data_IF_751429206917
#
_entry.id   IF_751429206917
#
_cell.length_a   1.000
_cell.length_b   1.000
_cell.length_c   1.000
_cell.angle_alpha   90.00
_cell.angle_beta   90.00
_cell.angle_gamma   90.00
#
_symmetry.space_group_name_H-M   'P 1'
#
loop_
_entity.id
_entity.type
_entity.pdbx_description
1 polymer ?
#
# COMPACT_ATOMS: atom_id res chain seq x y z
N UNK A 1 7.28 1.08 -20.95
CA UNK A 1 5.86 0.70 -20.69
C UNK A 1 5.05 1.77 -21.89
N UNK A 2 4.45 1.33 -23.14
CA UNK A 2 3.23 2.11 -23.70
C UNK A 2 2.07 0.91 -23.61
N UNK A 3 1.12 1.94 -23.24
CA UNK A 3 -0.31 0.83 -23.12
C UNK A 3 -0.66 0.69 -24.68
N UNK A 4 -0.02 1.66 -25.62
CA UNK A 4 -0.51 1.31 -26.89
C UNK A 4 0.04 0.38 -27.62
N UNK A 5 1.05 -0.21 -27.04
CA UNK A 5 1.90 -1.88 -27.75
C UNK A 5 1.18 -2.55 -27.16
N UNK A 6 0.41 -2.25 -26.16
CA UNK A 6 -0.58 -3.57 -25.82
C UNK A 6 -1.85 -3.34 -26.24
N UNK A 7 -2.47 -2.59 -26.69
CA UNK A 7 -3.68 -2.24 -27.65
C UNK A 7 -4.41 -1.52 -26.56
N UNK A 8 -4.28 -0.77 -25.83
CA UNK A 8 -4.90 0.29 -25.23
C UNK A 8 -5.05 1.44 -25.83
N UNK A 9 -6.33 1.74 -25.91
CA UNK A 9 -6.79 3.28 -26.52
C UNK A 9 -5.84 4.02 -24.81
N UNK A 10 -5.05 5.13 -25.46
CA UNK A 10 -4.60 5.92 -24.41
C UNK A 10 -5.43 7.28 -24.61
N UNK A 11 -5.53 7.56 -23.04
CA UNK A 11 -6.60 9.06 -23.10
C UNK A 11 -8.13 9.13 -22.43
N UNK A 12 -8.70 9.93 -22.42
CA UNK A 12 -10.16 9.84 -21.99
C UNK A 12 -11.44 9.85 -22.34
N UNK A 13 -11.04 8.87 -23.99
CA UNK A 13 -11.71 8.49 -24.54
C UNK A 13 -12.28 6.80 -23.99
N UNK A 14 -13.62 6.24 -24.50
CA UNK A 14 -14.13 5.33 -24.52
C UNK A 14 -12.96 4.19 -24.92
N UNK A 15 -12.60 3.08 -24.60
CA UNK A 15 -11.70 2.24 -24.26
C UNK A 15 -10.66 2.41 -23.84
N UNK A 16 -10.28 3.92 -23.95
CA UNK A 16 -9.17 4.43 -23.09
C UNK A 16 -8.75 4.42 -21.60
N UNK A 17 -7.44 4.18 -21.57
CA UNK A 17 -6.59 4.22 -20.13
C UNK A 17 -6.01 5.59 -19.73
N UNK A 18 -5.68 6.03 -18.69
CA UNK A 18 -4.81 6.90 -18.40
C UNK A 18 -4.10 6.40 -17.34
N UNK A 19 -2.40 5.61 -17.37
CA UNK A 19 -1.40 5.79 -16.40
C UNK A 19 -1.14 7.10 -15.64
N UNK A 20 -1.44 7.29 -14.59
CA UNK A 20 -0.50 8.10 -13.67
C UNK A 20 0.70 7.65 -13.06
N UNK A 21 1.95 8.23 -12.99
CA UNK A 21 2.96 7.55 -12.51
C UNK A 21 3.02 7.93 -11.02
N UNK A 22 3.40 6.62 -9.95
CA UNK A 22 3.07 6.86 -8.68
C UNK A 22 4.74 6.54 -8.11
N UNK A 23 5.87 7.00 -8.75
CA UNK A 23 7.16 5.93 -8.31
C UNK A 23 7.25 4.39 -8.66
N UNK A 24 7.36 4.14 -7.37
CA UNK A 24 6.99 2.18 -7.66
C UNK A 24 5.81 1.54 -7.93
N UNK A 25 5.04 2.69 -8.35
CA UNK A 25 3.92 1.95 -8.47
C UNK A 25 3.00 2.74 -9.86
N UNK A 26 1.83 2.37 -10.17
CA UNK A 26 0.98 3.08 -11.33
C UNK A 26 -0.48 3.09 -11.04
N UNK A 27 -0.88 4.06 -11.24
CA UNK A 27 -2.26 4.25 -11.16
C UNK A 27 -3.13 4.48 -12.71
N UNK A 28 -4.34 3.24 -12.69
CA UNK A 28 -5.25 3.21 -13.65
C UNK A 28 -6.11 3.94 -13.54
N UNK A 29 -6.56 4.34 -14.73
CA UNK A 29 -7.81 4.92 -14.74
C UNK A 29 -8.77 4.57 -16.30
N UNK A 30 -9.41 3.44 -16.39
CA UNK A 30 -10.65 3.63 -17.41
C UNK A 30 -11.61 4.66 -17.70
N UNK A 31 -11.61 4.71 -18.86
CA UNK A 31 -13.00 5.16 -19.27
C UNK A 31 -14.53 5.07 -18.80
N UNK A 32 -14.61 6.11 -18.05
CA UNK A 32 -16.10 5.38 -17.02
C UNK A 32 -16.10 4.23 -16.13
N UNK A 33 -14.51 3.67 -15.89
CA UNK A 33 -14.50 3.05 -14.77
C UNK A 33 -14.61 1.10 -15.64
N UNK A 34 -14.88 1.20 -16.88
CA UNK A 34 -14.98 0.03 -17.88
C UNK A 34 -14.59 -0.99 -17.20
N UNK A 35 -15.24 -2.24 -16.37
CA UNK A 35 -14.75 -3.22 -16.01
C UNK A 35 -13.89 -4.35 -17.12
N UNK A 36 -14.31 -4.66 -18.43
CA UNK A 36 -14.18 -5.19 -19.41
C UNK A 36 -12.41 -4.62 -19.58
N UNK A 37 -12.28 -3.36 -20.04
CA UNK A 37 -11.17 -2.88 -19.88
C UNK A 37 -9.85 -3.04 -19.14
N UNK A 38 -10.85 -2.84 -17.76
CA UNK A 38 -9.50 -3.36 -16.37
C UNK A 38 -9.19 -4.67 -16.17
N UNK A 39 -9.91 -5.67 -16.55
CA UNK A 39 -10.34 -7.44 -16.68
C UNK A 39 -8.91 -7.25 -17.69
N UNK A 40 -8.99 -6.78 -18.77
CA UNK A 40 -8.18 -7.25 -19.93
C UNK A 40 -6.86 -6.55 -19.64
N UNK A 41 -6.72 -5.13 -18.69
CA UNK A 41 -5.71 -4.63 -18.43
C UNK A 41 -4.84 -5.45 -17.07
N UNK A 42 -5.44 -5.61 -16.29
CA UNK A 42 -4.95 -6.60 -14.79
C UNK A 42 -4.40 -8.03 -15.57
N UNK A 43 -5.00 -8.59 -16.61
CA UNK A 43 -4.64 -9.73 -17.40
C UNK A 43 -2.89 -9.58 -17.92
N UNK A 44 -2.96 -8.84 -18.65
CA UNK A 44 -2.02 -7.76 -19.29
C UNK A 44 -0.64 -7.84 -18.43
N UNK A 45 -1.22 -6.56 -17.76
CA UNK A 45 -0.04 -6.99 -16.26
C UNK A 45 0.05 -8.22 -15.63
N UNK A 46 0.23 -8.61 -15.30
CA UNK A 46 0.00 -10.33 -14.34
C UNK A 46 1.02 -11.01 -15.17
N UNK A 47 1.07 -10.65 -16.34
CA UNK A 47 1.97 -11.56 -17.43
C UNK A 47 3.36 -10.69 -17.79
N UNK A 48 3.50 -9.28 -17.08
CA UNK A 48 4.60 -8.98 -17.28
C UNK A 48 5.76 -9.14 -16.20
N UNK A 49 6.80 -9.14 -16.40
CA UNK A 49 7.55 -9.75 -15.05
C UNK A 49 8.18 -8.81 -14.11
N UNK A 50 7.78 -7.31 -14.51
CA UNK A 50 7.37 -6.39 -13.72
C UNK A 50 6.73 -6.03 -12.55
N UNK A 51 5.44 -7.00 -12.76
CA UNK A 51 4.08 -6.35 -12.56
C UNK A 51 3.85 -7.25 -10.84
N UNK A 52 4.00 -6.51 -9.88
CA UNK A 52 3.93 -6.67 -8.20
C UNK A 52 2.45 -7.26 -8.07
N UNK A 53 2.01 -6.59 -6.98
CA UNK A 53 1.01 -6.06 -6.29
C UNK A 53 -0.45 -5.37 -7.62
N UNK A 54 -1.62 -6.64 -7.56
CA UNK A 54 -2.29 -5.72 -8.89
C UNK A 54 -3.93 -4.89 -7.67
N UNK A 55 -4.63 -4.43 -7.28
CA UNK A 55 -5.77 -3.64 -6.43
C UNK A 55 -6.64 -3.33 -7.30
N UNK A 56 -7.66 -3.79 -6.98
CA UNK A 56 -9.04 -2.62 -7.66
C UNK A 56 -10.29 -2.31 -7.10
N UNK A 57 -10.58 -0.99 -7.35
CA UNK A 57 -11.87 -0.45 -6.59
C UNK A 57 -12.95 -1.20 -6.80
N UNK A 58 -13.61 -1.51 -5.81
CA UNK A 58 -15.63 -1.80 -5.63
C UNK A 58 -15.91 -1.60 -6.92
N UNK A 59 -16.07 -0.06 -7.74
CA UNK A 59 -16.64 0.31 -8.74
C UNK A 59 -16.74 -0.42 -9.95
N UNK A 60 -15.73 -0.88 -10.41
CA UNK A 60 -15.14 -1.97 -11.71
C UNK A 60 -15.46 -3.39 -10.62
N UNK A 61 -16.10 -3.68 -9.90
CA UNK A 61 -16.38 -5.42 -9.41
C UNK A 61 -15.23 -6.01 -9.19
N UNK A 62 -15.73 -7.10 -9.42
CA UNK A 62 -14.72 -8.26 -9.13
C UNK A 62 -14.29 -8.93 -10.32
N UNK A 63 -12.66 -8.60 -10.31
CA UNK A 63 -11.66 -8.71 -11.02
C UNK A 63 -11.03 -10.07 -11.02
N UNK A 64 -10.56 -10.78 -12.11
CA UNK A 64 -9.92 -12.34 -11.46
C UNK A 64 -8.29 -11.57 -11.25
N UNK A 65 -8.17 -12.96 -10.19
CA UNK A 65 -6.18 -11.99 -10.10
C UNK A 65 -5.89 -10.89 -9.47
N UNK A 66 -7.32 -9.78 -9.28
CA UNK A 66 -6.77 -8.82 -8.19
C UNK A 66 -7.62 -8.96 -6.64
N UNK A 67 -6.67 -7.96 -5.86
CA UNK A 67 -7.40 -8.03 -4.57
C UNK A 67 -7.93 -6.65 -4.40
N UNK A 68 -9.02 -6.83 -3.46
CA UNK A 68 -10.04 -5.23 -3.41
C UNK A 68 -8.77 -4.23 -3.01
N UNK A 69 -8.70 -2.48 -3.54
CA UNK A 69 -8.02 -1.85 -3.03
C UNK A 69 -8.33 -0.95 -1.77
N UNK A 70 -9.51 -1.54 -0.92
CA UNK A 70 -9.58 -1.45 0.27
C UNK A 70 -9.04 -2.17 1.18
N UNK A 71 -8.20 -3.13 1.05
CA UNK A 71 -7.04 -3.97 1.58
C UNK A 71 -6.17 -2.86 1.79
N UNK A 72 -5.79 -1.92 0.71
CA UNK A 72 -4.80 -0.24 1.40
C UNK A 72 -5.55 0.71 1.41
N UNK A 73 -6.36 0.68 1.74
CA UNK A 73 -7.05 1.94 2.18
C UNK A 73 -7.07 2.92 0.80
N UNK A 74 -6.33 2.65 -0.36
CA UNK A 74 -6.76 3.69 -1.68
C UNK A 74 -8.25 3.30 -2.51
N UNK A 75 -9.17 2.98 -2.07
CA UNK A 75 -10.49 2.70 -2.56
C UNK A 75 -11.34 4.14 -2.19
N UNK A 76 -12.19 4.63 -2.88
CA UNK A 76 -13.20 5.69 -3.13
C UNK A 76 -12.97 6.42 -4.57
N UNK A 77 -14.24 7.68 -4.27
CA UNK A 77 -14.56 8.24 -5.68
C UNK A 77 -13.47 8.85 -6.22
N UNK A 78 -11.92 9.01 -5.79
CA UNK A 78 -10.65 8.97 -6.42
C UNK A 78 -9.40 8.65 -6.61
N UNK A 79 -9.77 7.31 -5.93
CA UNK A 79 -8.98 6.12 -6.08
C UNK A 79 -8.73 5.61 -7.07
N UNK A 80 -7.79 5.20 -7.88
CA UNK A 80 -7.72 4.29 -9.32
C UNK A 80 -8.56 3.36 -9.47
N UNK A 81 -9.32 3.30 -10.61
CA UNK A 81 -10.05 1.92 -10.53
C UNK A 81 -9.03 0.41 -10.95
N UNK A 82 -7.58 0.58 -11.20
CA UNK A 82 -6.70 -0.54 -10.86
C UNK A 82 -5.54 0.23 -10.64
N UNK A 83 -4.78 -0.24 -9.45
CA UNK A 83 -3.51 -0.15 -9.11
C UNK A 83 -2.71 -0.84 -9.26
N UNK A 84 -1.51 -0.88 -9.57
CA UNK A 84 -0.28 -1.75 -10.08
C UNK A 84 1.04 -1.22 -9.06
N UNK A 85 1.66 -2.10 -7.64
CA UNK A 85 3.03 -1.46 -7.01
C UNK A 85 3.80 -3.01 -8.27
N UNK A 86 5.04 -2.08 -8.52
CA UNK A 86 6.11 -2.77 -9.50
C UNK A 86 6.34 -3.98 -8.41
N UNK A 87 6.65 -5.27 -8.79
CA UNK A 87 7.31 -6.23 -7.91
C UNK A 87 8.68 -5.98 -7.71
N UNK A 88 8.86 -6.19 -6.39
CA UNK A 88 10.13 -6.23 -5.71
C UNK A 88 10.55 -7.06 -4.88
N UNK A 89 12.24 -7.28 -4.44
CA UNK A 89 12.90 -8.25 -4.00
C UNK A 89 13.27 -7.17 -2.42
N UNK A 90 14.17 -8.69 -1.53
CA UNK A 90 14.83 -7.98 -0.40
C UNK A 90 16.40 -8.17 -0.71
N UNK A 91 17.50 -8.71 -1.73
CA UNK A 91 18.61 -9.00 -1.97
C UNK A 91 19.21 -7.42 -1.97
N UNK A 92 20.58 -7.63 -1.58
CA UNK A 92 21.08 -6.65 -1.22
C UNK A 92 21.35 -5.96 -2.49
N UNK A 93 21.41 -4.57 -3.01
CA UNK A 93 21.71 -4.18 -4.43
C UNK A 93 23.19 -3.51 -3.70
N UNK A 94 23.75 -3.23 -5.61
CA UNK A 94 24.81 -2.98 -6.24
C UNK A 94 25.78 -1.68 -4.65
N UNK A 95 24.58 -0.89 -3.94
CA UNK A 95 24.91 0.04 -3.24
C UNK A 95 25.24 -0.29 -1.22
N UNK A 96 24.94 -2.12 -1.67
CA UNK A 96 24.93 -2.47 0.46
C UNK A 96 23.63 -2.27 0.84
N UNK A 97 22.28 -1.76 0.88
CA UNK A 97 21.01 -2.18 1.17
C UNK A 97 20.57 -3.19 0.77
N UNK A 98 19.43 -3.59 1.29
CA UNK A 98 18.72 -4.83 1.03
C UNK A 98 17.14 -3.79 0.27
N UNK A 99 16.80 -4.54 -0.39
CA UNK A 99 15.51 -3.80 -1.47
C UNK A 99 15.90 -3.38 -2.66
N UNK A 100 15.38 -4.22 -4.01
CA UNK A 100 15.34 -3.13 -5.03
C UNK A 100 13.94 -3.53 -5.77
N UNK A 101 13.51 -2.35 -6.60
CA UNK A 101 12.10 -2.18 -7.03
C UNK A 101 12.61 -1.22 -8.12
N UNK A 102 11.40 -1.88 -9.83
CA UNK A 102 11.43 -1.18 -10.94
C UNK A 102 10.68 0.41 -10.27
N UNK A 103 11.00 1.31 -10.96
CA UNK A 103 10.02 2.71 -10.68
C UNK A 103 9.74 2.71 -12.14
N UNK A 104 8.79 4.16 -12.37
CA UNK A 104 7.97 4.81 -13.46
C UNK A 104 9.16 5.57 -13.31
N UNK A 105 9.81 5.83 -14.16
CA UNK A 105 10.78 6.49 -14.75
C UNK A 105 12.04 6.68 -13.70
N UNK A 106 12.83 7.84 -14.20
CA UNK A 106 13.92 8.05 -12.94
C UNK A 106 15.63 7.58 -13.86
N UNK A 107 16.23 7.44 -12.51
CA UNK A 107 17.56 7.03 -13.16
C UNK A 107 17.89 5.95 -12.49
N UNK A 108 18.60 5.06 -12.85
CA UNK A 108 18.94 3.76 -11.93
C UNK A 108 19.84 4.14 -10.52
N UNK A 109 19.32 3.83 -9.58
CA UNK A 109 20.48 4.07 -8.41
C UNK A 109 19.87 5.14 -7.73
N UNK A 110 18.68 6.18 -8.16
CA UNK A 110 18.84 7.93 -7.46
C UNK A 110 17.54 7.23 -6.42
N UNK A 111 16.84 6.52 -6.28
CA UNK A 111 16.14 6.08 -5.44
C UNK A 111 14.70 6.78 -5.80
N UNK A 112 13.84 6.12 -5.53
CA UNK A 112 12.06 6.32 -5.63
C UNK A 112 11.44 5.72 -4.45
N UNK A 113 10.12 6.09 -4.57
CA UNK A 113 9.02 5.76 -3.54
C UNK A 113 7.52 5.39 -4.03
N UNK A 114 6.51 4.78 -3.35
CA UNK A 114 5.46 4.91 -3.74
C UNK A 114 5.21 3.42 -4.21
N UNK A 115 6.04 2.55 -3.94
CA UNK A 115 5.44 0.90 -4.04
C UNK A 115 4.76 0.14 -2.80
N UNK A 116 4.60 -0.97 -3.03
CA UNK A 116 3.92 -1.66 -1.60
C UNK A 116 5.87 -2.65 -1.14
N UNK A 117 6.68 -2.56 -1.42
CA UNK A 117 7.72 -2.83 -0.72
C UNK A 117 7.22 -2.56 1.01
N UNK A 118 7.93 -3.84 1.96
CA UNK A 118 8.56 -3.28 3.28
C UNK A 118 9.62 -2.59 3.07
N UNK A 119 10.41 -2.23 2.64
CA UNK A 119 11.35 -1.31 2.18
C UNK A 119 10.97 0.02 2.28
N UNK A 120 9.81 0.36 1.34
CA UNK A 120 9.29 1.73 1.66
C UNK A 120 7.83 2.11 2.59
N UNK A 121 7.69 0.74 3.15
CA UNK A 121 5.98 0.94 4.02
C UNK A 121 6.81 1.09 5.70
N UNK A 122 8.01 -0.07 5.50
CA UNK A 122 8.04 0.04 7.05
C UNK A 122 9.07 1.69 7.51
N UNK A 123 8.32 2.72 8.07
CA UNK A 123 9.27 3.51 8.49
C UNK A 123 9.51 3.40 9.82
N UNK A 124 10.21 4.73 10.51
CA UNK A 124 10.49 4.78 11.79
C UNK A 124 10.17 6.00 12.50
N UNK A 125 9.13 5.95 13.33
CA UNK A 125 8.65 7.16 14.21
C UNK A 125 9.42 7.40 15.87
N UNK A 126 9.91 8.92 15.68
CA UNK A 126 10.38 9.17 16.54
C UNK A 126 9.94 10.13 17.56
N UNK A 127 9.09 10.17 18.84
CA UNK A 127 8.89 10.82 19.36
C UNK A 127 9.52 11.54 20.93
N UNK A 128 9.21 13.13 21.21
CA UNK A 128 9.83 12.83 22.02
C UNK A 128 8.99 14.43 23.28
N UNK A 129 8.40 13.89 24.31
CA UNK A 129 8.01 15.14 24.77
C UNK A 129 8.00 14.44 26.76
N UNK A 130 7.02 15.24 27.43
CA UNK A 130 7.10 14.90 28.88
C UNK A 130 5.77 13.83 28.59
N UNK A 131 5.02 13.62 27.92
CA UNK A 131 4.10 12.71 27.86
C UNK A 131 4.35 11.59 27.29
N UNK A 132 5.51 11.30 26.74
CA UNK A 132 5.94 9.90 25.87
C UNK A 132 6.58 9.03 27.20
N UNK A 133 6.82 7.97 26.91
CA UNK A 133 8.18 6.97 27.71
C UNK A 133 9.94 7.48 27.05
N UNK A 134 10.71 7.38 28.29
CA UNK A 134 11.96 7.97 27.92
C UNK A 134 12.34 6.82 27.89
N UNK A 135 13.50 6.63 26.64
CA UNK A 135 14.30 5.69 26.40
C UNK A 135 13.38 4.21 25.65
N UNK A 136 12.28 4.67 25.53
CA UNK A 136 10.82 3.33 25.07
C UNK A 136 11.54 2.42 23.88
N UNK A 137 11.27 1.36 23.28
CA UNK A 137 10.75 0.96 22.21
C UNK A 137 9.62 0.78 21.93
N UNK A 138 8.82 0.78 21.09
CA UNK A 138 7.60 0.54 20.84
C UNK A 138 7.51 -0.19 19.75
N UNK A 139 7.21 -1.64 19.16
CA UNK A 139 7.61 -2.60 18.52
C UNK A 139 6.54 -2.94 17.83
N UNK A 140 5.41 -2.75 19.03
CA UNK A 140 3.70 -2.78 18.50
C UNK A 140 3.10 -2.45 16.99
N UNK A 141 2.81 -2.80 16.21
CA UNK A 141 1.81 -2.14 15.16
C UNK A 141 1.80 -0.62 14.70
N UNK A 142 2.37 0.28 14.39
CA UNK A 142 2.30 1.33 13.99
C UNK A 142 1.89 2.10 12.90
N UNK A 143 1.21 3.41 12.55
CA UNK A 143 1.46 3.91 11.48
C UNK A 143 1.12 5.43 11.40
N UNK A 144 0.87 6.10 9.84
CA UNK A 144 1.11 7.69 10.30
C UNK A 144 -0.21 7.75 10.95
N UNK A 145 -1.17 6.93 10.36
CA UNK A 145 -2.94 7.44 10.98
C UNK A 145 -2.78 7.55 12.21
N UNK A 146 -1.59 7.11 13.00
CA UNK A 146 -1.59 7.32 14.71
C UNK A 146 -1.30 8.14 15.34
N UNK A 147 -0.46 9.24 14.58
CA UNK A 147 0.27 10.58 14.72
C UNK A 147 -0.95 11.38 15.44
N UNK A 148 -2.02 11.41 14.69
CA UNK A 148 -3.16 12.75 14.71
C UNK A 148 -3.67 11.92 16.16
N UNK A 149 -4.77 11.32 16.44
CA UNK A 149 -5.12 10.72 17.60
C UNK A 149 -4.64 11.14 18.88
N UNK A 150 -3.36 10.38 18.32
CA UNK A 150 -2.07 10.52 19.87
C UNK A 150 -2.10 11.98 20.33
N UNK A 151 -1.80 12.64 19.55
CA UNK A 151 -1.67 14.10 19.67
C UNK A 151 -2.58 14.99 20.42
N UNK A 152 -3.97 14.79 19.77
CA UNK A 152 -5.02 15.07 20.65
C UNK A 152 -5.48 14.10 21.72
N UNK A 153 -4.82 13.52 22.41
CA UNK A 153 -5.06 12.59 23.49
C UNK A 153 -4.04 13.64 24.23
N UNK A 154 -2.79 13.61 24.00
CA UNK A 154 -1.92 14.62 24.86
C UNK A 154 -2.40 15.59 25.30
N UNK A 155 -3.02 15.95 24.34
CA UNK A 155 -3.45 17.50 24.38
C UNK A 155 -4.81 17.41 25.09
N UNK A 156 -5.55 16.85 25.48
CA UNK A 156 -6.71 16.36 26.06
C UNK A 156 -8.24 17.04 25.16
N UNK A 157 -7.39 16.84 23.68
CA UNK A 157 -8.88 17.24 22.84
C UNK A 157 -9.60 16.50 22.60
N UNK A 158 -11.07 16.47 22.17
CA UNK A 158 -11.95 15.01 21.05
C UNK A 158 -11.63 15.46 19.63
N UNK A 159 -11.59 14.60 19.24
CA UNK A 159 -11.92 14.05 17.71
C UNK A 159 -11.23 12.84 16.88
N UNK A 160 -10.19 12.24 17.89
CA UNK A 160 -9.79 11.31 17.46
C UNK A 160 -10.54 10.17 17.18
N UNK A 161 -12.02 10.14 17.81
CA UNK A 161 -13.03 8.88 18.20
C UNK A 161 -13.24 8.05 16.25
N UNK A 162 -13.40 9.48 15.60
CA UNK A 162 -13.83 9.21 14.13
C UNK A 162 -12.49 8.95 13.14
N UNK A 163 -11.08 8.85 13.81
CA UNK A 163 -9.97 8.58 12.47
C UNK A 163 -9.66 7.18 12.32
N UNK A 164 -9.05 6.59 11.61
CA UNK A 164 -8.55 5.17 11.39
C UNK A 164 -7.73 4.77 12.30
N UNK A 165 -6.41 5.68 12.16
CA UNK A 165 -5.83 5.56 13.70
C UNK A 165 -6.23 5.43 14.85
N UNK A 166 -5.41 4.86 15.96
CA UNK A 166 -5.16 4.91 17.24
C UNK A 166 -4.34 5.43 18.31
N UNK A 167 -5.01 6.22 19.61
CA UNK A 167 -4.04 6.10 20.11
C UNK A 167 -2.50 5.18 20.49
N UNK A 168 -1.69 5.87 20.53
CA UNK A 168 -0.09 5.07 20.61
C UNK A 168 -0.23 4.81 22.40
N UNK A 169 -0.62 4.66 22.83
CA UNK A 169 -0.91 4.28 24.67
C UNK A 169 0.58 3.96 25.37
N UNK A 170 0.64 2.80 24.61
CA UNK A 170 1.84 1.82 24.90
C UNK A 170 3.02 3.01 24.87
N UNK A 171 2.93 3.95 23.73
CA UNK A 171 4.39 5.19 23.90
C UNK A 171 4.29 6.00 24.99
N UNK A 172 3.16 5.95 25.49
CA UNK A 172 2.69 7.17 26.64
C UNK A 172 3.19 6.74 28.09
N UNK A 173 3.25 7.93 28.99
CA UNK A 173 3.65 7.82 30.40
C UNK A 173 2.18 7.82 31.10
N UNK A 174 1.87 6.61 31.96
CA UNK A 174 0.93 6.79 32.71
C UNK A 174 -0.38 5.97 32.33
N UNK A 175 -0.14 5.97 30.74
CA UNK A 175 -0.82 4.93 30.29
C UNK A 175 -0.76 3.25 30.66
N UNK A 176 -1.32 2.41 30.48
CA UNK A 176 -0.97 1.19 30.88
C UNK A 176 0.27 0.61 29.59
N UNK A 177 1.50 1.40 29.85
CA UNK A 177 2.58 1.34 28.50
C UNK A 177 3.13 -0.42 28.72
N UNK A 178 2.91 -1.14 28.81
CA UNK A 178 2.84 -2.74 29.91
C UNK A 178 1.62 -3.45 29.32
N UNK A 179 0.37 -2.81 28.80
CA UNK A 179 -0.11 -3.96 28.29
C UNK A 179 0.29 -4.56 26.57
N UNK A 180 0.27 -5.38 26.61
CA UNK A 180 0.63 -6.07 25.55
C UNK A 180 -0.44 -5.68 24.70
N UNK A 181 -0.09 -4.96 23.04
CA UNK A 181 -0.86 -4.48 22.26
C UNK A 181 -1.02 -5.68 20.93
N UNK A 182 -2.38 -6.48 21.45
CA UNK A 182 -2.81 -7.78 20.69
C UNK A 182 -2.94 -6.94 19.22
N UNK A 183 -2.33 -7.67 18.13
CA UNK A 183 -2.18 -7.09 17.19
C UNK A 183 -2.72 -8.51 16.19
N UNK A 184 -3.13 -8.58 14.98
CA UNK A 184 -3.62 -10.11 13.93
C UNK A 184 -3.01 -9.77 12.76
N UNK A 185 -2.32 -10.40 11.93
CA UNK A 185 -1.54 -10.54 10.65
C UNK A 185 -2.98 -11.25 9.84
N UNK A 186 -3.26 -11.00 8.51
CA UNK A 186 -4.12 -10.93 7.43
C UNK A 186 -3.02 -11.11 5.80
N UNK A 187 -2.93 -12.44 5.25
CA UNK A 187 -2.53 -12.05 4.08
C UNK A 187 -3.28 -12.90 2.73
N UNK A 188 -3.74 -11.77 2.08
CA UNK A 188 -4.95 -11.73 1.38
C UNK A 188 -3.96 -11.92 -0.04
N UNK A 189 -4.75 -13.15 -0.99
CA UNK A 189 -4.02 -13.81 -2.39
C UNK A 189 -5.28 -13.71 -3.30
N UNK A 190 -4.54 -13.40 -4.69
CA UNK A 190 -5.67 -13.55 -5.62
C UNK A 190 -4.99 -14.18 -6.70
N UNK A 191 -5.05 -14.77 -7.85
CA UNK A 191 -4.18 -15.40 -8.55
C UNK A 191 -5.64 -15.67 -10.56
N UNK A 192 -4.67 -15.16 -10.96
CA UNK A 192 -4.79 -15.45 -12.46
C UNK A 192 -4.40 -16.31 -13.41
N UNK A 193 -4.45 -17.34 -14.23
CA UNK A 193 -3.46 -18.12 -14.83
C UNK A 193 -2.30 -18.66 -14.10
N UNK A 194 -1.19 -18.43 -14.29
CA UNK A 194 0.31 -18.44 -13.56
C UNK A 194 0.59 -17.30 -12.90
N UNK A 195 0.28 -15.92 -12.75
CA UNK A 195 -0.06 -14.85 -12.39
C UNK A 195 -0.73 -15.20 -10.81
N UNK A 196 0.20 -14.96 -9.42
CA UNK A 196 -0.29 -15.32 -8.23
C UNK A 196 0.03 -13.91 -7.29
N UNK A 197 -0.34 -13.26 -6.23
CA UNK A 197 0.35 -12.51 -5.67
C UNK A 197 -0.94 -12.15 -4.26
N UNK A 198 0.09 -11.53 -3.09
CA UNK A 198 -0.03 -11.52 -1.91
C UNK A 198 -0.07 -10.21 -1.66
N UNK A 199 -0.86 -9.76 -0.65
CA UNK A 199 -0.75 -8.41 0.09
C UNK A 199 -1.06 -8.86 2.22
N UNK A 200 0.07 -8.70 2.70
CA UNK A 200 -0.07 -8.15 3.97
C UNK A 200 -0.50 -7.51 4.27
N UNK A 201 -1.66 -7.42 5.29
CA UNK A 201 -1.84 -6.22 6.62
C UNK A 201 -1.83 -6.63 7.84
N UNK A 202 -1.44 -5.66 9.00
CA UNK A 202 -1.56 -6.00 10.08
C UNK A 202 -2.53 -5.23 10.73
N UNK A 203 -3.53 -5.64 11.45
CA UNK A 203 -4.20 -4.48 12.51
C UNK A 203 -4.28 -4.68 14.09
N UNK A 204 -4.63 -3.66 14.44
CA UNK A 204 -4.80 -3.29 16.02
C UNK A 204 -5.80 -2.57 16.37
N UNK A 205 -6.45 -3.55 16.72
CA UNK A 205 -7.78 -2.98 17.03
C UNK A 205 -9.16 -2.40 15.56
N UNK A 206 -9.26 -1.34 15.46
CA UNK A 206 -10.23 -0.87 14.26
C UNK A 206 -9.08 -0.54 13.17
N UNK A 207 -7.52 -0.14 13.59
CA UNK A 207 -6.92 0.09 12.82
C UNK A 207 -5.74 -0.84 12.02
N UNK A 208 -5.67 -0.64 10.86
CA UNK A 208 -5.12 -1.42 9.72
C UNK A 208 -4.13 -0.77 8.87
N UNK A 209 -2.71 -1.06 8.80
CA UNK A 209 -1.71 -1.05 8.06
C UNK A 209 -1.27 -2.23 7.27
N UNK A 210 -0.73 -1.35 5.98
CA UNK A 210 0.03 -2.06 5.00
C UNK A 210 1.32 -2.44 5.35
N UNK A 211 1.42 -3.75 5.17
CA UNK A 211 2.83 -4.45 5.34
C UNK A 211 3.50 -4.52 4.31
N UNK A 212 3.00 -5.17 3.47
CA UNK A 212 3.99 -5.42 1.87
C UNK A 212 3.09 -5.80 1.10
N UNK A 213 3.03 -5.83 -0.27
CA UNK A 213 2.34 -6.58 -1.47
C UNK A 213 2.98 -6.78 -2.37
N UNK A 214 3.03 -7.83 -3.20
CA UNK A 214 4.23 -8.50 -3.90
C UNK A 214 3.47 -9.81 -5.02
N UNK A 215 4.59 -9.94 -6.04
CA UNK A 215 4.02 -10.89 -6.95
C UNK A 215 4.57 -11.86 -6.55
N UNK A 216 3.75 -13.77 -6.26
CA UNK A 216 4.61 -13.98 -6.39
C UNK A 216 4.72 -15.16 -6.81
N UNK A 217 6.10 -15.70 -7.48
CA UNK A 217 6.72 -16.38 -8.17
C UNK A 217 6.29 -17.99 -8.38
N UNK A 218 5.78 -18.86 -8.75
CA UNK A 218 4.87 -20.25 -8.61
C UNK A 218 6.57 -20.95 -8.54
#
# INVERSE_FOLDING_TARGET
MQLSDAGFDVGGGAGGVLAAANGGAVLFYAHDAESATIERLASWLGRQPWCGALLTTERVGDVPGTIPASVANIDGRRGPDLAMSFAWDSTVNETGYPGSTPSWGGKVGVGNHGGMSRHELHNTLVARGPSFRRSAVVDSPTGNIDVAPTILHILGLSGGEGMDGRVLHEALVGDDGNAQVESRSVTHFAELGNYRQEVKVTSVGKSVYLDEGNSISG
#
